data_IF_436723344896
#
_entry.id   IF_436723344896
#
_cell.length_a   1.000
_cell.length_b   1.000
_cell.length_c   1.000
_cell.angle_alpha   90.00
_cell.angle_beta   90.00
_cell.angle_gamma   90.00
#
_symmetry.space_group_name_H-M   'P 1'
#
loop_
_entity.id
_entity.type
_entity.pdbx_description
1 polymer ?
#
# COMPACT_ATOMS: atom_id res chain seq x y z
N UNK A 1 3.59 -39.51 -29.54
CA UNK A 1 2.90 -39.12 -28.58
C UNK A 1 3.54 -38.90 -27.29
N UNK A 2 3.61 -38.02 -27.44
CA UNK A 2 4.17 -36.94 -26.10
C UNK A 2 3.59 -36.89 -24.93
N UNK A 3 4.00 -37.77 -23.83
CA UNK A 3 2.98 -37.47 -22.87
C UNK A 3 2.88 -35.83 -22.38
N UNK A 4 2.28 -34.98 -22.66
CA UNK A 4 1.41 -33.85 -22.29
C UNK A 4 1.93 -33.81 -20.30
N UNK A 5 2.89 -33.86 -19.50
CA UNK A 5 2.80 -34.31 -18.35
C UNK A 5 1.95 -32.59 -18.09
N UNK A 6 0.98 -32.59 -17.83
CA UNK A 6 0.00 -31.84 -17.31
C UNK A 6 0.72 -31.31 -15.55
N UNK A 7 1.73 -29.91 -16.28
CA UNK A 7 2.11 -29.54 -15.01
C UNK A 7 0.66 -28.99 -13.63
N UNK A 8 1.12 -29.47 -12.53
CA UNK A 8 -0.31 -28.69 -11.47
C UNK A 8 -0.64 -27.56 -12.13
N UNK A 9 -1.49 -27.17 -12.10
CA UNK A 9 -2.07 -25.97 -12.55
C UNK A 9 -2.04 -25.37 -11.43
N UNK A 10 -1.59 -25.55 -9.75
CA UNK A 10 -1.56 -24.28 -8.72
C UNK A 10 0.53 -24.12 -9.03
N UNK A 11 1.00 -25.03 -9.12
CA UNK A 11 2.79 -24.81 -9.48
C UNK A 11 2.67 -23.55 -10.62
N UNK A 12 2.40 -24.27 -11.73
CA UNK A 12 2.52 -23.02 -13.24
C UNK A 12 2.00 -21.83 -12.66
N UNK A 13 0.89 -21.34 -12.14
CA UNK A 13 0.75 -20.19 -11.70
C UNK A 13 1.60 -19.89 -10.80
N UNK A 14 2.19 -20.17 -9.77
CA UNK A 14 3.33 -19.88 -8.55
C UNK A 14 4.41 -19.55 -9.84
N UNK A 15 5.14 -20.32 -10.48
CA UNK A 15 6.21 -19.94 -11.48
C UNK A 15 5.82 -18.52 -12.22
N UNK A 16 5.10 -19.02 -12.50
CA UNK A 16 4.65 -17.55 -13.86
C UNK A 16 4.49 -16.19 -12.83
N UNK A 17 3.98 -16.24 -11.94
CA UNK A 17 3.39 -15.27 -11.23
C UNK A 17 4.69 -14.37 -10.22
N UNK A 18 5.90 -15.40 -10.21
CA UNK A 18 7.24 -15.01 -9.23
C UNK A 18 7.82 -13.64 -10.49
N UNK A 19 7.88 -14.10 -11.34
CA UNK A 19 9.16 -12.76 -12.19
C UNK A 19 8.03 -11.89 -12.09
N UNK A 20 6.11 -11.98 -12.28
CA UNK A 20 5.80 -10.93 -12.34
C UNK A 20 6.24 -9.79 -11.11
N UNK A 21 6.37 -10.29 -10.17
CA UNK A 21 6.42 -9.49 -9.14
C UNK A 21 7.49 -9.57 -8.69
N UNK A 22 8.60 -9.81 -9.11
CA UNK A 22 9.96 -9.46 -9.03
C UNK A 22 10.26 -7.60 -8.85
N UNK A 23 10.09 -7.00 -9.92
CA UNK A 23 10.26 -5.57 -10.13
C UNK A 23 9.78 -4.85 -8.43
N UNK A 24 8.91 -5.44 -7.66
CA UNK A 24 8.09 -4.94 -6.34
C UNK A 24 9.31 -5.35 -5.24
N UNK A 25 9.80 -6.44 -5.57
CA UNK A 25 10.26 -6.77 -4.64
C UNK A 25 11.64 -6.07 -3.90
N UNK A 26 12.55 -5.03 -4.74
CA UNK A 26 13.06 -4.60 -3.84
C UNK A 26 12.75 -3.13 -3.26
N UNK A 27 11.94 -2.89 -3.93
CA UNK A 27 11.25 -1.38 -2.83
C UNK A 27 10.12 -2.08 -1.54
N UNK A 28 9.89 -3.23 -1.71
CA UNK A 28 9.11 -3.42 -0.57
C UNK A 28 9.95 -4.10 0.21
N UNK A 29 11.49 -4.35 0.01
CA UNK A 29 12.22 -5.39 0.92
C UNK A 29 12.80 -3.34 1.77
N UNK A 30 12.72 -3.11 1.39
CA UNK A 30 13.14 -1.81 1.41
C UNK A 30 12.69 -0.97 2.38
N UNK A 31 11.41 -1.02 2.13
CA UNK A 31 10.24 0.20 3.24
C UNK A 31 9.99 -1.00 4.35
N UNK A 32 9.49 -2.52 4.06
CA UNK A 32 9.63 -3.48 4.76
C UNK A 32 10.79 -3.43 5.81
N UNK A 33 12.36 -2.96 5.42
CA UNK A 33 13.52 -3.16 6.90
C UNK A 33 13.19 -2.04 7.21
N UNK A 34 13.11 -0.85 6.28
CA UNK A 34 12.68 0.81 7.41
C UNK A 34 11.47 0.56 8.58
N UNK A 35 10.65 -0.64 7.70
CA UNK A 35 9.50 -0.44 9.16
C UNK A 35 9.82 -1.23 9.83
N UNK A 36 10.75 -1.86 10.10
CA UNK A 36 10.99 -2.81 10.84
C UNK A 36 12.42 -2.09 11.82
N UNK A 37 13.03 -1.75 11.35
CA UNK A 37 13.65 -0.36 12.44
C UNK A 37 13.01 0.06 12.77
N UNK A 38 11.98 0.92 12.53
CA UNK A 38 11.44 1.97 12.98
C UNK A 38 10.18 1.31 14.32
N UNK A 39 9.67 -0.05 14.24
CA UNK A 39 9.54 -0.89 15.25
C UNK A 39 10.25 -0.90 16.50
N UNK A 40 11.87 -1.90 16.00
CA UNK A 40 12.82 -1.72 16.98
C UNK A 40 12.82 -0.13 17.77
N UNK A 41 12.82 0.76 17.01
CA UNK A 41 13.13 2.13 18.12
C UNK A 41 12.22 2.50 18.91
N UNK A 42 10.43 2.22 18.71
CA UNK A 42 10.05 2.34 19.40
C UNK A 42 10.08 1.00 20.44
N UNK A 43 11.04 0.21 20.51
CA UNK A 43 10.94 -0.70 21.30
C UNK A 43 10.49 -2.19 21.13
N UNK A 44 9.39 -2.71 20.31
CA UNK A 44 9.19 -3.57 20.08
C UNK A 44 9.90 -4.69 19.40
N UNK A 45 9.40 -5.72 19.94
CA UNK A 45 10.42 -7.11 19.02
C UNK A 45 10.15 -7.47 18.02
N UNK A 46 10.00 -8.25 17.67
CA UNK A 46 10.30 -8.96 16.30
C UNK A 46 8.98 -9.74 15.70
N UNK A 47 8.80 -10.12 16.61
CA UNK A 47 6.84 -10.20 16.56
C UNK A 47 6.25 -9.68 16.68
N UNK A 48 5.74 -8.14 16.82
CA UNK A 48 5.15 -7.34 16.68
C UNK A 48 5.15 -6.59 15.33
N UNK A 49 6.67 -6.48 14.58
CA UNK A 49 6.48 -6.16 13.02
C UNK A 49 6.28 -7.10 12.16
N UNK A 50 6.68 -8.72 12.24
CA UNK A 50 5.95 -9.42 11.85
C UNK A 50 4.59 -9.98 11.27
N UNK A 51 4.02 -9.75 12.83
CA UNK A 51 2.63 -10.31 12.96
C UNK A 51 1.60 -8.96 12.03
N UNK A 52 2.39 -7.84 12.84
CA UNK A 52 1.53 -6.43 11.90
C UNK A 52 1.29 -6.58 10.23
N UNK A 53 2.66 -6.79 9.41
CA UNK A 53 2.91 -7.01 8.50
C UNK A 53 2.02 -8.45 7.85
N UNK A 54 2.11 -8.55 8.63
CA UNK A 54 1.34 -10.14 7.75
C UNK A 54 -0.02 -10.11 8.55
N UNK A 55 -0.73 -9.37 9.10
CA UNK A 55 -2.66 -9.48 9.65
C UNK A 55 -2.83 -7.74 9.00
N UNK A 56 -2.15 -7.07 9.30
CA UNK A 56 -2.81 -5.27 8.66
C UNK A 56 -2.17 -5.36 7.26
N UNK A 57 -1.23 -5.39 6.75
CA UNK A 57 -0.57 -5.73 5.25
C UNK A 57 -1.42 -4.13 4.65
N UNK A 58 -0.83 -3.20 5.35
CA UNK A 58 -1.25 -1.82 4.70
C UNK A 58 0.28 -0.90 5.20
N UNK A 59 1.32 -0.54 4.64
CA UNK A 59 2.43 -0.31 5.22
C UNK A 59 2.49 0.81 5.69
N UNK A 60 1.74 2.05 5.00
CA UNK A 60 1.34 3.37 5.93
C UNK A 60 0.62 3.49 7.30
N UNK A 61 -0.57 2.55 6.91
CA UNK A 61 -1.34 2.40 8.46
C UNK A 61 -0.24 1.69 9.71
N UNK A 62 0.75 0.60 9.02
CA UNK A 62 1.11 -0.27 9.98
C UNK A 62 2.35 1.00 11.03
N UNK A 63 2.30 1.97 10.31
CA UNK A 63 3.30 3.07 10.89
C UNK A 63 2.91 3.72 11.36
N UNK A 64 1.71 3.71 10.93
CA UNK A 64 0.41 4.87 12.13
C UNK A 64 0.19 3.87 13.19
N UNK A 65 -0.28 2.74 13.07
CA UNK A 65 -0.49 1.64 13.80
C UNK A 65 0.70 1.51 15.12
N UNK A 66 1.77 1.66 14.83
CA UNK A 66 3.08 1.57 15.51
C UNK A 66 3.12 2.52 16.50
N UNK A 67 3.28 3.79 15.73
CA UNK A 67 3.22 5.51 16.70
C UNK A 67 1.56 5.18 17.38
N UNK A 68 1.15 4.53 17.26
CA UNK A 68 -0.85 4.55 18.07
C UNK A 68 -0.70 3.84 19.19
N UNK A 69 0.54 2.90 19.23
CA UNK A 69 0.60 1.94 19.94
C UNK A 69 1.35 2.13 21.53
N UNK A 70 2.34 3.28 21.05
CA UNK A 70 3.65 3.92 21.88
C UNK A 70 2.86 5.42 22.68
N UNK A 71 1.47 5.85 22.23
CA UNK A 71 0.66 7.11 22.79
C UNK A 71 -0.76 6.34 23.24
N UNK A 72 -1.35 7.77 24.26
CA UNK A 72 -2.49 7.77 24.77
C UNK A 72 -3.47 6.73 23.73
N UNK A 73 -3.77 6.17 24.19
CA UNK A 73 -4.64 4.99 22.89
C UNK A 73 -6.19 5.75 22.88
N UNK A 74 -6.58 6.13 21.55
CA UNK A 74 -7.43 6.66 20.96
C UNK A 74 -7.90 6.02 19.71
N UNK A 75 -9.06 4.77 19.95
CA UNK A 75 -9.32 4.16 18.91
C UNK A 75 -10.24 5.38 17.74
N UNK A 76 -11.23 6.46 18.50
CA UNK A 76 -11.54 7.08 17.00
C UNK A 76 -10.75 8.06 16.04
N UNK A 77 -9.13 8.03 16.92
CA UNK A 77 -8.62 9.05 16.20
C UNK A 77 -7.96 8.25 15.09
N UNK A 78 -7.42 7.03 15.35
CA UNK A 78 -7.05 5.79 15.16
C UNK A 78 -7.82 5.49 13.57
N UNK A 79 -8.99 5.26 13.88
CA UNK A 79 -9.95 4.97 13.09
C UNK A 79 -10.11 6.21 11.33
N UNK A 80 -10.86 7.18 12.71
CA UNK A 80 -10.35 8.52 11.18
C UNK A 80 -8.85 8.51 10.48
N UNK A 81 -7.86 8.63 11.01
CA UNK A 81 -6.87 8.90 10.57
C UNK A 81 -6.36 7.65 9.48
N UNK A 82 -6.85 6.09 9.93
CA UNK A 82 -6.52 4.79 9.21
C UNK A 82 -7.51 4.97 7.62
N UNK A 83 -8.56 5.46 7.89
CA UNK A 83 -9.48 6.09 6.78
C UNK A 83 -9.19 6.79 6.03
N UNK A 84 -8.91 7.57 6.14
CA UNK A 84 -8.65 9.07 5.59
C UNK A 84 -6.98 8.16 4.57
N UNK A 85 -6.01 7.79 5.32
CA UNK A 85 -5.18 7.30 4.64
C UNK A 85 -5.29 6.18 3.76
N UNK A 86 -5.77 4.97 3.93
CA UNK A 86 -6.19 3.64 3.20
C UNK A 86 -7.67 3.61 2.20
N UNK A 87 -8.32 5.18 2.43
CA UNK A 87 -9.41 5.17 2.06
C UNK A 87 -9.61 4.67 0.57
N UNK A 88 -8.52 5.44 -0.37
CA UNK A 88 -8.19 4.88 -1.72
C UNK A 88 -8.29 3.38 -1.80
N UNK A 89 -8.25 2.34 -0.98
CA UNK A 89 -8.48 0.79 -0.95
C UNK A 89 -9.46 0.68 -1.45
N UNK A 90 -10.73 1.02 -0.82
CA UNK A 90 -12.15 1.36 -1.08
C UNK A 90 -12.54 1.09 -2.86
N UNK A 91 -11.62 1.99 -3.32
CA UNK A 91 -12.23 2.03 -4.88
C UNK A 91 -11.49 1.13 -5.58
N UNK A 92 -10.25 0.72 -5.11
CA UNK A 92 -9.21 -0.44 -5.53
C UNK A 92 -10.15 -1.81 -5.31
N UNK A 93 -10.61 -1.77 -4.42
CA UNK A 93 -12.20 -2.84 -4.38
C UNK A 93 -13.31 -3.29 -5.37
N UNK A 94 -13.60 -1.50 -5.70
CA UNK A 94 -14.64 -1.79 -6.24
C UNK A 94 -14.24 -1.91 -7.34
N UNK A 95 -13.07 -1.28 -8.11
CA UNK A 95 -12.23 -1.61 -9.69
C UNK A 95 -12.08 -3.03 -9.63
N UNK A 96 -11.73 -3.92 -8.54
CA UNK A 96 -11.64 -5.46 -8.84
C UNK A 96 -12.74 -6.08 -8.38
N UNK A 97 -13.90 -5.74 -8.88
CA UNK A 97 -15.24 -6.31 -8.43
C UNK A 97 -15.19 -7.74 -9.48
N UNK A 98 -15.02 -7.10 -10.65
CA UNK A 98 -14.94 -8.21 -11.83
C UNK A 98 -13.63 -9.22 -11.84
N UNK A 99 -12.91 -8.99 -11.88
CA UNK A 99 -11.55 -9.79 -11.40
C UNK A 99 -11.52 -10.69 -10.64
N UNK A 100 -12.47 -10.05 -9.13
CA UNK A 100 -12.01 -10.60 -7.93
C UNK A 100 -13.58 -11.63 -7.36
N UNK A 101 -14.34 -11.73 -8.71
CA UNK A 101 -15.57 -12.05 -8.53
C UNK A 101 -15.99 -13.66 -7.91
N UNK A 102 -17.05 -14.34 -8.14
CA UNK A 102 -17.42 -15.63 -7.91
C UNK A 102 -16.51 -16.83 -8.17
N UNK A 103 -15.79 -16.46 -9.31
CA UNK A 103 -15.16 -17.43 -10.28
C UNK A 103 -13.60 -17.83 -9.77
N UNK A 104 -13.14 -17.06 -9.02
CA UNK A 104 -12.05 -16.91 -8.09
C UNK A 104 -12.33 -17.88 -7.33
N UNK A 105 -13.34 -18.44 -6.19
CA UNK A 105 -13.53 -19.40 -5.41
C UNK A 105 -13.27 -18.24 -4.23
N UNK A 106 -12.80 -19.04 -3.11
CA UNK A 106 -12.26 -19.15 -2.23
C UNK A 106 -11.35 -17.88 -1.65
N UNK A 107 -10.56 -18.26 -3.10
CA UNK A 107 -8.92 -17.09 -2.89
C UNK A 107 -9.28 -15.68 -2.83
N UNK A 108 -10.64 -15.36 -3.50
CA UNK A 108 -10.96 -14.04 -3.08
C UNK A 108 -11.09 -13.59 -1.97
N UNK A 109 -11.00 -13.80 -1.32
CA UNK A 109 -11.18 -13.12 0.86
C UNK A 109 -9.59 -12.77 0.90
N UNK A 110 -8.77 -14.28 0.55
CA UNK A 110 -7.15 -13.41 0.46
C UNK A 110 -7.22 -12.25 -0.32
N UNK A 111 -7.29 -12.32 -1.43
CA UNK A 111 -6.58 -11.42 -2.30
C UNK A 111 -7.50 -9.71 -2.30
N UNK A 112 -8.80 -10.06 -1.11
CA UNK A 112 -9.27 -8.56 -0.70
C UNK A 112 -8.44 -8.35 0.56
N UNK A 113 -8.28 -9.14 1.20
CA UNK A 113 -7.51 -8.87 2.53
C UNK A 113 -6.33 -8.48 2.18
N UNK A 114 -5.53 -8.17 0.71
CA UNK A 114 -4.27 -8.41 0.56
C UNK A 114 -3.77 -6.71 -0.59
N UNK A 115 -5.11 -6.18 -0.48
CA UNK A 115 -5.51 -5.87 -1.64
C UNK A 115 -4.63 -3.90 -1.30
N UNK A 116 -3.57 -3.98 -1.36
CA UNK A 116 -2.43 -3.10 -1.87
C UNK A 116 -2.26 -1.94 -2.84
N UNK A 117 -1.82 -0.70 -3.01
CA UNK A 117 -1.46 0.09 -4.13
C UNK A 117 -1.15 -0.92 -5.40
N UNK A 118 0.23 -2.16 -4.90
CA UNK A 118 0.98 -2.57 -5.92
C UNK A 118 0.27 -4.07 -6.41
N UNK A 119 -0.20 -4.65 -5.17
CA UNK A 119 -0.77 -6.06 -5.42
C UNK A 119 -2.36 -5.64 -6.01
N UNK A 120 -2.84 -4.17 -6.05
CA UNK A 120 -3.74 -3.89 -7.04
C UNK A 120 -3.21 -3.37 -8.27
N UNK A 121 -2.28 -2.66 -8.74
CA UNK A 121 -1.68 -2.31 -9.90
C UNK A 121 -1.24 -3.74 -10.61
N UNK A 122 -0.56 -4.72 -10.03
CA UNK A 122 0.23 -5.67 -10.63
C UNK A 122 -1.38 -6.67 -11.50
N UNK A 123 -2.22 -6.74 -10.29
CA UNK A 123 -3.61 -7.88 -10.33
C UNK A 123 -4.16 -6.99 -11.36
N UNK A 124 -4.52 -5.72 -11.57
CA UNK A 124 -5.38 -4.99 -12.47
C UNK A 124 -4.70 -5.36 -14.06
N UNK A 125 -3.28 -4.67 -13.84
CA UNK A 125 -2.95 -5.02 -15.32
C UNK A 125 -2.12 -6.35 -15.86
N UNK A 126 -2.99 -6.94 -15.09
CA UNK A 126 -2.05 -8.80 -15.58
C UNK A 126 -3.08 -9.17 -16.61
N UNK A 127 -2.04 -9.80 -17.40
CA UNK A 127 -2.28 -10.23 -19.05
C UNK A 127 -2.35 -11.87 -18.65
N UNK A 128 -3.60 -12.17 -17.84
CA UNK A 128 -2.69 -13.70 -17.65
C UNK A 128 -3.31 -14.47 -18.38
N UNK A 129 -2.42 -15.40 -19.33
CA UNK A 129 -2.66 -16.00 -20.15
C UNK A 129 -3.56 -17.32 -20.15
N UNK A 130 -4.47 -17.72 -21.00
CA UNK A 130 -5.73 -18.78 -20.72
C UNK A 130 -5.29 -20.19 -20.53
N UNK A 131 -4.33 -20.68 -20.43
CA UNK A 131 -3.79 -21.75 -19.96
C UNK A 131 -3.10 -21.60 -18.57
N UNK A 132 -3.21 -20.45 -17.63
CA UNK A 132 -3.37 -20.70 -16.47
C UNK A 132 -4.34 -20.06 -15.41
N UNK A 133 -4.77 -20.60 -13.97
CA UNK A 133 -5.51 -20.24 -13.45
C UNK A 133 -5.68 -19.18 -13.29
N UNK A 134 -6.68 -18.34 -13.40
CA UNK A 134 -6.26 -16.90 -12.82
C UNK A 134 -6.34 -16.60 -11.78
N UNK A 135 -7.18 -17.05 -10.63
CA UNK A 135 -7.22 -16.65 -9.06
C UNK A 135 -5.89 -17.38 -9.07
N UNK A 136 -5.22 -18.11 -8.75
CA UNK A 136 -4.35 -18.71 -8.15
C UNK A 136 -2.79 -18.17 -8.89
N UNK A 137 -2.69 -17.66 -10.13
CA UNK A 137 -1.69 -16.50 -10.57
C UNK A 137 -2.19 -15.18 -9.65
N UNK A 138 -3.07 -14.25 -9.52
CA UNK A 138 -3.41 -13.41 -8.63
C UNK A 138 -3.16 -13.71 -7.18
N UNK A 139 -3.54 -14.76 -6.94
CA UNK A 139 -2.91 -15.24 -5.29
C UNK A 139 -1.47 -15.17 -5.41
N UNK A 140 -0.55 -15.62 -6.06
CA UNK A 140 0.60 -15.97 -6.02
C UNK A 140 1.47 -14.51 -6.12
N UNK A 141 0.80 -13.80 -6.78
CA UNK A 141 1.52 -12.21 -7.12
C UNK A 141 1.12 -11.79 -5.65
N UNK A 142 -0.08 -11.84 -5.04
CA UNK A 142 -0.44 -10.94 -3.88
C UNK A 142 0.74 -11.46 -2.39
N UNK A 143 0.83 -12.82 -2.81
CA UNK A 143 1.77 -13.56 -1.86
C UNK A 143 2.85 -13.51 -1.74
N UNK A 144 2.95 -13.20 -2.91
CA UNK A 144 4.70 -12.85 -2.81
C UNK A 144 5.09 -11.31 -2.72
N UNK A 145 4.53 -9.94 -3.12
CA UNK A 145 4.66 -9.19 -2.19
C UNK A 145 4.41 -8.79 -1.07
N UNK A 146 3.36 -10.01 -0.38
CA UNK A 146 3.37 -9.83 1.04
C UNK A 146 4.37 -10.38 1.75
N UNK A 147 5.18 -11.48 1.10
CA UNK A 147 6.06 -12.61 2.07
C UNK A 147 7.52 -11.26 1.68
N UNK A 148 7.38 -10.37 0.67
CA UNK A 148 8.66 -9.47 0.68
C UNK A 148 8.05 -7.99 1.81
N UNK A 149 7.15 -8.23 1.78
CA UNK A 149 6.85 -6.82 3.09
C UNK A 149 7.17 -7.89 4.47
N UNK A 150 6.76 -8.64 4.92
CA UNK A 150 6.89 -9.86 5.74
C UNK A 150 8.58 -9.62 6.67
N UNK A 151 9.18 -9.85 5.45
CA UNK A 151 10.39 -10.37 5.23
C UNK A 151 11.22 -9.37 5.59
N UNK A 152 11.05 -8.03 5.31
CA UNK A 152 11.69 -6.46 5.01
C UNK A 152 11.08 -6.40 6.52
N UNK A 153 9.73 -6.34 7.00
CA UNK A 153 10.14 -5.83 8.56
C UNK A 153 10.39 -7.08 9.48
N UNK A 154 10.47 -8.02 9.13
CA UNK A 154 11.35 -9.23 9.97
C UNK A 154 13.15 -8.63 10.37
N UNK A 155 13.54 -8.47 9.30
CA UNK A 155 15.25 -8.75 9.19
C UNK A 155 15.43 -6.91 9.72
N UNK A 156 14.50 -6.18 9.29
CA UNK A 156 14.36 -4.99 9.39
C UNK A 156 14.23 -4.37 11.32
N UNK A 157 13.87 -5.25 11.93
CA UNK A 157 13.80 -5.44 13.44
C UNK A 157 14.88 -5.58 13.94
N UNK A 158 15.08 -7.10 13.11
CA UNK A 158 16.69 -7.85 13.58
C UNK A 158 17.58 -7.26 13.94
N UNK A 159 17.96 -6.84 12.42
CA UNK A 159 18.99 -5.74 12.29
C UNK A 159 18.86 -4.18 13.05
N UNK A 160 17.85 -3.62 13.02
CA UNK A 160 18.15 -2.45 13.89
C UNK A 160 18.35 -2.03 14.88
N UNK A 161 18.78 -3.04 15.30
CA UNK A 161 19.68 -2.76 17.25
C UNK A 161 21.26 -2.38 16.56
N UNK A 162 21.73 -2.67 15.32
CA UNK A 162 22.73 -2.98 14.78
C UNK A 162 23.45 -1.30 14.61
N UNK A 163 22.73 -0.78 13.76
CA UNK A 163 22.28 0.44 13.30
C UNK A 163 22.09 1.29 14.66
N UNK A 164 22.70 2.02 14.93
CA UNK A 164 22.62 3.38 16.04
C UNK A 164 21.53 4.43 15.69
N UNK A 165 20.09 4.04 15.66
CA UNK A 165 19.17 5.24 15.35
C UNK A 165 19.00 6.15 16.32
N UNK A 166 18.90 6.84 15.79
CA UNK A 166 18.01 8.30 17.07
C UNK A 166 17.14 8.00 17.16
N UNK A 167 16.47 8.11 18.04
CA UNK A 167 14.23 8.36 18.07
C UNK A 167 14.18 9.54 17.44
N UNK A 168 14.98 10.68 17.27
CA UNK A 168 15.09 11.91 16.72
C UNK A 168 15.02 11.64 15.17
N UNK A 169 15.57 10.68 14.44
CA UNK A 169 15.42 10.31 12.87
C UNK A 169 14.36 8.93 12.83
N UNK A 170 13.66 8.65 13.62
CA UNK A 170 12.54 7.99 13.17
C UNK A 170 11.56 8.76 13.05
N UNK A 171 11.15 9.70 13.10
CA UNK A 171 10.09 11.14 12.86
C UNK A 171 10.35 11.55 11.59
N UNK A 172 11.43 11.52 11.38
CA UNK A 172 12.10 11.99 10.05
C UNK A 172 11.46 10.90 8.96
N UNK A 173 11.95 9.77 9.48
CA UNK A 173 11.46 7.94 8.50
C UNK A 173 10.30 8.63 8.00
N UNK A 174 9.15 8.73 8.67
CA UNK A 174 7.61 8.44 8.37
C UNK A 174 7.82 9.80 7.66
N UNK A 175 8.22 11.05 7.79
CA UNK A 175 8.32 12.46 7.51
C UNK A 175 8.71 11.93 5.62
N UNK A 176 9.86 11.54 5.41
CA UNK A 176 10.35 11.00 4.19
C UNK A 176 9.39 9.64 3.20
N UNK A 177 9.23 8.48 4.03
CA UNK A 177 8.31 7.81 3.47
C UNK A 177 7.04 8.70 2.95
N UNK A 178 6.40 9.46 3.94
CA UNK A 178 5.54 10.10 2.86
C UNK A 178 6.04 10.64 1.41
N UNK A 179 7.08 11.07 1.41
CA UNK A 179 7.77 12.14 1.01
C UNK A 179 8.22 11.17 -0.82
N UNK A 180 8.52 10.09 -0.74
CA UNK A 180 8.93 9.00 -1.43
C UNK A 180 7.70 8.75 -2.04
N UNK A 181 6.36 8.20 -1.07
CA UNK A 181 5.02 7.69 -2.15
C UNK A 181 4.54 8.93 -2.69
N UNK A 182 4.45 10.69 -2.01
CA UNK A 182 4.15 11.50 -3.11
C UNK A 182 5.10 11.53 -4.46
N UNK A 183 6.64 11.56 -4.29
CA UNK A 183 7.50 11.83 -5.33
C UNK A 183 7.14 10.68 -6.50
N UNK A 184 6.58 9.24 -5.94
CA UNK A 184 6.59 8.06 -6.73
C UNK A 184 5.13 8.54 -7.84
N UNK A 185 4.12 8.68 -6.95
CA UNK A 185 2.96 9.20 -7.68
C UNK A 185 3.16 10.53 -8.57
N UNK A 186 3.69 11.87 -7.84
CA UNK A 186 3.78 12.30 -9.20
C UNK A 186 4.54 12.02 -10.04
N UNK A 187 5.27 11.07 -10.57
CA UNK A 187 6.57 10.94 -11.35
C UNK A 187 5.44 10.42 -12.10
N UNK A 188 4.57 9.72 -11.46
CA UNK A 188 3.70 8.40 -12.35
C UNK A 188 2.81 9.26 -13.21
N UNK A 189 2.19 9.98 -12.46
CA UNK A 189 0.99 11.30 -13.14
C UNK A 189 1.33 11.77 -14.35
N UNK A 190 0.72 11.90 -15.18
CA UNK A 190 0.46 12.35 -16.82
C UNK A 190 0.05 14.33 -16.21
N UNK A 191 -0.68 14.48 -15.46
CA UNK A 191 -1.47 16.00 -14.76
C UNK A 191 -1.19 16.05 -13.46
N UNK A 192 -0.43 16.92 -12.64
CA UNK A 192 0.13 17.19 -11.55
C UNK A 192 -1.46 17.83 -10.88
N UNK A 193 -2.42 18.50 -11.92
CA UNK A 193 -3.27 19.14 -11.27
C UNK A 193 -4.42 19.10 -9.93
N UNK A 194 -3.98 17.24 -9.50
CA UNK A 194 -4.69 16.79 -7.98
C UNK A 194 -4.02 17.34 -7.25
N UNK A 195 -2.70 16.73 -7.80
CA UNK A 195 -1.50 17.28 -6.37
C UNK A 195 -1.24 18.39 -6.24
N UNK A 196 -0.88 19.23 -6.89
CA UNK A 196 -1.26 21.18 -6.61
C UNK A 196 -2.05 21.28 -5.77
N UNK A 197 -3.50 20.42 -6.20
CA UNK A 197 -4.14 21.09 -5.82
C UNK A 197 -4.69 20.75 -4.17
N UNK A 198 -4.00 19.07 -4.03
CA UNK A 198 -4.00 18.79 -2.89
C UNK A 198 -3.06 19.42 -2.07
N UNK A 199 -1.62 20.26 -2.56
CA UNK A 199 -0.79 20.51 -1.55
C UNK A 199 -1.38 21.70 -1.74
N UNK A 200 -1.94 22.88 -2.24
CA UNK A 200 -2.40 24.39 -2.21
C UNK A 200 -3.32 24.15 -0.98
N UNK A 201 -4.21 23.15 -0.80
CA UNK A 201 -5.71 22.94 0.42
C UNK A 201 -4.74 22.64 1.23
N UNK A 202 -3.94 21.88 1.34
CA UNK A 202 -3.11 21.63 2.71
C UNK A 202 -2.23 22.70 3.19
N UNK A 203 -1.91 23.41 2.61
CA UNK A 203 -0.82 24.58 2.88
C UNK A 203 -2.08 25.70 3.04
N UNK A 204 -2.94 25.71 2.93
CA UNK A 204 -4.16 26.83 3.06
C UNK A 204 -5.14 26.29 4.40
N UNK A 205 -5.39 24.89 4.60
CA UNK A 205 -5.74 24.96 6.00
C UNK A 205 -4.81 24.84 7.11
N UNK A 206 -3.79 24.36 6.77
CA UNK A 206 -2.24 24.53 7.85
C UNK A 206 -2.21 26.17 8.17
N UNK A 207 -2.51 26.98 6.98
CA UNK A 207 -2.89 28.21 7.94
C UNK A 207 -3.38 29.12 8.36
N UNK A 208 -4.88 28.27 8.09
CA UNK A 208 -6.49 29.02 8.98
C UNK A 208 -6.31 27.99 9.96
N UNK A 209 -5.85 26.83 10.26
CA UNK A 209 -6.77 25.85 11.34
C UNK A 209 -5.57 25.80 12.38
N UNK A 210 -4.30 25.63 11.48
CA UNK A 210 -3.06 25.53 12.68
C UNK A 210 -3.19 23.57 12.52
N UNK A 211 -1.60 23.64 12.98
CA UNK A 211 -0.79 22.38 12.65
C UNK A 211 -1.90 21.04 13.87
N UNK A 212 -2.52 21.57 14.48
CA UNK A 212 -3.10 20.39 15.44
C UNK A 212 -4.24 19.59 15.15
N UNK A 213 -5.21 20.80 13.93
CA UNK A 213 -6.39 20.62 13.67
C UNK A 213 -6.35 20.39 12.39
N UNK A 214 -5.55 20.48 11.41
CA UNK A 214 -5.67 20.91 9.72
C UNK A 214 -5.86 20.09 9.22
N UNK A 215 -5.57 18.49 9.10
CA UNK A 215 -5.68 17.14 8.64
C UNK A 215 -7.40 16.98 8.23
N UNK A 216 -8.03 17.38 8.92
CA UNK A 216 -9.15 16.68 8.86
C UNK A 216 -10.47 17.90 7.81
N UNK A 217 -10.07 18.95 8.11
CA UNK A 217 -10.44 20.42 7.41
C UNK A 217 -10.00 19.97 6.11
N UNK A 218 -8.60 19.60 5.53
CA UNK A 218 -7.90 19.39 4.39
C UNK A 218 -8.58 18.48 4.17
N UNK A 219 -8.53 17.03 4.46
CA UNK A 219 -9.42 16.22 3.30
C UNK A 219 -10.69 16.10 2.75
N UNK A 220 -11.14 16.69 3.58
CA UNK A 220 -12.92 17.00 3.31
C UNK A 220 -12.74 18.20 2.12
N UNK A 221 -12.08 19.21 2.28
CA UNK A 221 -11.65 20.22 1.27
C UNK A 221 -11.51 19.90 -0.61
N UNK A 222 -10.18 18.76 0.14
CA UNK A 222 -9.95 17.98 -1.27
C UNK A 222 -10.57 17.08 -1.73
N UNK A 223 -11.74 16.18 -1.42
CA UNK A 223 -12.66 15.49 -1.51
C UNK A 223 -13.60 15.91 -1.97
N UNK A 224 -14.39 17.74 -1.98
CA UNK A 224 -14.96 17.87 -2.16
C UNK A 224 -14.54 18.91 -3.03
N UNK A 225 -13.42 19.57 -3.58
CA UNK A 225 -12.97 20.13 -4.99
C UNK A 225 -12.65 19.34 -5.43
N UNK A 226 -12.35 17.96 -5.50
CA UNK A 226 -11.73 16.80 -6.57
C UNK A 226 -13.39 16.43 -7.06
N UNK A 227 -14.21 16.28 -6.27
CA UNK A 227 -15.74 15.57 -6.40
C UNK A 227 -16.17 16.33 -7.63
N UNK A 228 -15.95 18.36 -7.10
CA UNK A 228 -16.47 19.02 -7.80
C UNK A 228 -15.75 19.59 -9.33
N UNK A 229 -14.55 19.31 -9.00
CA UNK A 229 -13.54 19.20 -10.48
C UNK A 229 -13.72 17.65 -11.33
N UNK A 230 -14.23 16.83 -11.14
CA UNK A 230 -13.95 15.66 -11.75
C UNK A 230 -14.07 15.42 -13.14
N UNK A 231 -15.54 15.94 -13.66
CA UNK A 231 -15.78 15.98 -15.17
C UNK A 231 -14.84 16.46 -15.75
N UNK A 232 -14.06 18.05 -15.46
CA UNK A 232 -13.05 18.65 -15.80
C UNK A 232 -11.77 17.76 -15.83
N UNK A 233 -11.09 17.05 -14.80
CA UNK A 233 -10.03 16.06 -14.41
C UNK A 233 -10.50 15.09 -15.57
N UNK A 234 -11.61 14.26 -16.01
CA UNK A 234 -11.77 13.38 -16.01
C UNK A 234 -11.46 13.40 -17.99
N UNK A 235 -12.26 14.55 -18.15
CA UNK A 235 -12.08 14.91 -19.58
C UNK A 235 -10.22 15.20 -20.19
N UNK A 236 -10.19 16.09 -19.20
CA UNK A 236 -8.45 16.23 -19.28
C UNK A 236 -7.45 14.87 -19.32
N UNK A 237 -7.57 14.21 -18.68
CA UNK A 237 -6.95 12.32 -18.62
C UNK A 237 -7.57 12.12 -19.94
N UNK A 238 -8.15 11.94 -20.52
CA UNK A 238 -8.85 10.72 -21.94
C UNK A 238 -8.37 11.94 -22.67
N UNK A 239 -7.90 13.19 -22.88
CA UNK A 239 -7.21 13.72 -23.85
C UNK A 239 -5.49 13.39 -23.84
N UNK A 240 -4.74 12.99 -22.80
CA UNK A 240 -3.39 12.46 -22.87
C UNK A 240 -3.61 11.01 -22.64
N UNK A 241 -4.28 10.14 -23.03
CA UNK A 241 -4.32 8.81 -23.15
C UNK A 241 -3.98 8.80 -25.00
#
# INVERSE_FOLDING_TARGET
MSEVVTENPIKAAAKAAFPYSMPMLAGFLFLGIAYGIYMKALGFGVWFPVAMAALIYAGSVEFIAAAALVMPFSPLSVALVTLMVSGRQIFYGISMLEKYGAQIGKKRWYLISTLVDESFSLNYMAKIPDHLDKGWYMFFVSFYLQVYWVVGAGLGNLFGSIIPFDLKGVEFGMTALFLVIFAENWLKEKSHESSLLGLGVAFASLLIVGKEHFLVPTLISIWILLTVRRPKLSSKLEALK
#
